data_IF_599043851168
#
_entry.id   IF_599043851168
#
_cell.length_a   1.000
_cell.length_b   1.000
_cell.length_c   1.000
_cell.angle_alpha   90.00
_cell.angle_beta   90.00
_cell.angle_gamma   90.00
#
_symmetry.space_group_name_H-M   'P 1'
#
loop_
_entity.id
_entity.type
_entity.pdbx_description
1 polymer ?
#
# COMPACT_ATOMS: atom_id res chain seq x y z
N UNK A 1 -20.98 -15.68 -1.03
CA UNK A 1 -18.91 -15.06 -1.16
C UNK A 1 -17.94 -15.54 -0.06
N UNK A 2 -16.79 -16.28 -0.89
CA UNK A 2 -16.10 -16.37 -0.45
C UNK A 2 -15.69 -15.75 1.16
N UNK A 3 -14.91 -15.97 2.10
CA UNK A 3 -14.74 -15.55 3.27
C UNK A 3 -13.25 -14.58 2.91
N UNK A 4 -12.54 -14.69 2.30
CA UNK A 4 -11.75 -14.08 1.31
C UNK A 4 -12.13 -12.27 0.54
N UNK A 5 -13.37 -12.78 -0.14
CA UNK A 5 -14.18 -11.56 -1.21
C UNK A 5 -14.51 -10.62 0.11
N UNK A 6 -15.45 -11.28 0.95
CA UNK A 6 -16.07 -10.55 2.15
C UNK A 6 -15.33 -10.05 3.31
N UNK A 7 -13.78 -10.33 3.22
CA UNK A 7 -12.87 -9.70 4.13
C UNK A 7 -11.95 -8.35 3.41
N UNK A 8 -12.15 -8.73 1.77
CA UNK A 8 -12.09 -7.30 1.19
C UNK A 8 -12.68 -6.37 0.86
N UNK A 9 -13.88 -6.90 0.78
CA UNK A 9 -15.18 -6.14 0.48
C UNK A 9 -15.35 -4.83 1.91
N UNK A 10 -14.65 -5.30 2.63
CA UNK A 10 -14.81 -4.96 4.45
C UNK A 10 -13.86 -3.87 4.61
N UNK A 11 -12.31 -3.83 3.43
CA UNK A 11 -11.38 -2.74 4.16
C UNK A 11 -12.05 -1.43 3.89
N UNK A 12 -11.03 -0.52 4.83
CA UNK A 12 -11.39 1.02 4.62
C UNK A 12 -10.32 1.28 3.91
N UNK A 13 -10.42 2.27 3.10
CA UNK A 13 -9.77 2.97 2.07
C UNK A 13 -9.70 4.32 2.36
N UNK A 14 -10.20 5.11 3.13
CA UNK A 14 -10.35 6.49 3.13
C UNK A 14 -9.84 7.30 4.88
N UNK A 15 -9.16 8.10 5.26
CA UNK A 15 -8.53 8.55 6.70
C UNK A 15 -10.05 8.92 7.41
N UNK A 16 -11.13 9.03 6.97
CA UNK A 16 -12.53 9.41 7.93
C UNK A 16 -12.71 7.85 8.05
N UNK A 17 -12.88 7.15 7.24
CA UNK A 17 -12.95 5.75 7.63
C UNK A 17 -12.06 4.81 9.38
N UNK A 18 -10.46 5.19 8.67
CA UNK A 18 -9.65 5.35 10.23
C UNK A 18 -10.48 6.06 11.40
N UNK A 19 -10.58 7.61 11.01
CA UNK A 19 -10.84 8.21 12.42
C UNK A 19 -12.62 7.45 12.93
N UNK A 20 -13.50 6.70 12.37
CA UNK A 20 -14.14 5.95 12.63
C UNK A 20 -13.92 4.51 14.06
N UNK A 21 -12.54 4.47 13.90
CA UNK A 21 -12.24 3.02 14.50
C UNK A 21 -11.02 3.87 15.54
N UNK A 22 -10.18 4.69 15.32
CA UNK A 22 -9.42 5.27 16.16
C UNK A 22 -9.37 6.55 16.48
N UNK A 23 -8.75 6.68 17.88
CA UNK A 23 -9.23 8.62 18.50
C UNK A 23 -7.85 8.92 17.73
N UNK A 24 -7.77 10.39 18.01
CA UNK A 24 -6.33 11.39 17.26
C UNK A 24 -6.19 11.16 15.92
N UNK A 25 -7.02 10.77 15.45
CA UNK A 25 -6.54 10.47 13.17
C UNK A 25 -6.56 11.91 12.61
N UNK A 26 -5.42 11.93 11.91
CA UNK A 26 -5.37 13.15 11.59
C UNK A 26 -5.82 13.10 9.64
N UNK A 27 -7.05 12.93 9.60
CA UNK A 27 -7.92 12.65 8.55
C UNK A 27 -6.76 13.44 7.39
N UNK A 28 -6.60 14.73 7.51
CA UNK A 28 -6.56 15.79 6.37
C UNK A 28 -5.20 15.29 5.74
N UNK A 29 -3.58 14.69 6.89
CA UNK A 29 -2.65 14.27 6.64
C UNK A 29 -2.69 12.98 5.77
N UNK A 30 -3.80 11.97 6.03
CA UNK A 30 -3.72 10.39 5.48
C UNK A 30 -4.05 10.80 3.99
N UNK A 31 -5.65 11.50 4.02
CA UNK A 31 -6.00 11.97 2.35
C UNK A 31 -4.71 12.47 1.48
N UNK A 32 -4.04 13.58 2.43
CA UNK A 32 -3.03 14.10 1.05
C UNK A 32 -1.86 13.15 0.39
N UNK A 33 -1.69 12.34 1.49
CA UNK A 33 -1.11 11.04 1.43
C UNK A 33 -1.73 10.37 0.12
N UNK A 34 -2.77 9.80 0.43
CA UNK A 34 -3.46 8.86 0.18
C UNK A 34 -4.37 9.08 -1.81
N UNK A 35 -4.06 10.46 -1.83
CA UNK A 35 -3.91 10.78 -3.44
C UNK A 35 -3.35 10.43 -4.05
N UNK A 36 -1.94 10.58 -3.48
CA UNK A 36 -0.87 9.83 -4.38
C UNK A 36 -0.49 8.40 -4.23
N UNK A 37 -0.42 7.94 -3.13
CA UNK A 37 -0.26 6.65 -2.24
C UNK A 37 -1.66 6.03 -1.89
N UNK A 38 -2.29 5.25 -2.95
CA UNK A 38 -4.08 4.87 -2.30
C UNK A 38 -3.26 4.19 -0.80
N UNK A 39 -4.87 3.86 0.33
CA UNK A 39 -4.93 3.19 1.26
C UNK A 39 -5.51 2.25 1.31
N UNK A 40 -5.30 0.92 1.54
CA UNK A 40 -6.36 0.03 2.10
C UNK A 40 -5.76 -1.31 3.28
N UNK A 41 -6.96 -1.15 4.38
CA UNK A 41 -6.57 -1.69 4.91
C UNK A 41 -7.61 -2.76 5.89
N UNK A 42 -7.61 -3.98 5.83
CA UNK A 42 -8.48 -4.84 6.08
C UNK A 42 -9.17 -5.29 7.20
N UNK A 43 -10.00 -5.41 7.20
CA UNK A 43 -10.51 -5.42 8.92
C UNK A 43 -9.79 -6.58 9.71
N UNK A 44 -9.04 -7.82 8.89
CA UNK A 44 -7.97 -8.35 9.60
C UNK A 44 -6.75 -7.54 10.42
N UNK A 45 -5.98 -6.75 9.20
CA UNK A 45 -5.16 -6.20 9.92
C UNK A 45 -5.58 -5.19 11.05
N UNK A 46 -6.33 -4.40 10.91
CA UNK A 46 -6.80 -3.42 11.53
C UNK A 46 -7.32 -3.73 12.92
N UNK A 47 -7.48 -5.26 13.47
CA UNK A 47 -7.57 -6.28 14.36
C UNK A 47 -6.25 -6.35 15.01
N UNK A 48 -5.50 -6.23 14.11
CA UNK A 48 -3.85 -6.36 14.94
C UNK A 48 -3.30 -4.86 15.26
N UNK A 49 -3.92 -3.83 14.94
CA UNK A 49 -3.34 -2.77 15.55
C UNK A 49 -3.32 -2.40 16.93
N UNK A 50 -3.03 -2.29 18.14
CA UNK A 50 -2.69 -2.39 19.44
C UNK A 50 -3.37 -0.85 19.34
N UNK A 51 -2.21 -0.06 19.11
CA UNK A 51 -2.37 1.67 19.57
C UNK A 51 -2.25 2.78 17.89
N UNK A 52 -2.42 3.37 18.36
CA UNK A 52 -1.65 4.42 17.22
C UNK A 52 -0.16 4.62 16.80
N UNK A 53 0.25 4.57 15.87
CA UNK A 53 2.06 4.53 15.73
C UNK A 53 2.40 3.18 16.49
N UNK A 54 2.12 2.07 16.66
CA UNK A 54 2.31 0.73 16.46
C UNK A 54 3.24 0.39 15.49
N UNK A 55 4.17 -0.83 15.66
CA UNK A 55 4.62 -1.38 14.28
C UNK A 55 3.67 -1.69 13.23
N UNK A 56 2.76 -2.44 13.42
CA UNK A 56 1.25 -2.74 12.37
C UNK A 56 0.44 -1.12 11.30
N UNK A 57 0.38 -0.36 13.01
CA UNK A 57 -0.08 1.14 11.97
C UNK A 57 0.91 1.60 11.48
N UNK A 58 2.09 1.40 11.28
CA UNK A 58 3.19 2.20 10.70
C UNK A 58 3.43 1.70 9.80
N UNK A 59 3.05 0.18 9.13
CA UNK A 59 2.77 -0.52 7.79
C UNK A 59 1.84 0.03 6.98
N UNK A 60 0.79 0.46 7.34
CA UNK A 60 -0.73 0.24 7.04
C UNK A 60 -1.02 1.63 6.58
N UNK A 61 -1.10 2.27 7.65
CA UNK A 61 -1.71 3.76 7.63
C UNK A 61 -0.50 4.71 7.34
N UNK A 62 -1.07 5.79 5.97
CA UNK A 62 -0.38 6.83 5.53
C UNK A 62 -0.02 7.47 6.57
N UNK A 63 1.64 8.00 6.08
CA UNK A 63 2.46 9.39 6.92
C UNK A 63 2.80 10.15 5.73
N UNK A 64 2.63 11.27 6.19
CA UNK A 64 3.37 13.00 5.40
C UNK A 64 4.90 12.62 5.17
N UNK A 65 5.66 11.56 5.84
CA UNK A 65 6.93 11.36 5.55
C UNK A 65 7.06 10.80 4.38
N UNK A 66 6.07 10.05 3.62
CA UNK A 66 6.17 9.17 2.25
C UNK A 66 6.06 10.47 1.20
N UNK A 67 5.63 11.88 1.47
CA UNK A 67 5.81 12.93 0.21
C UNK A 67 6.78 13.64 0.13
N UNK A 68 8.19 12.90 1.05
CA UNK A 68 9.19 13.25 0.77
C UNK A 68 9.86 13.18 -0.67
N UNK A 69 10.73 13.91 -1.61
CA UNK A 69 10.76 14.19 -2.86
C UNK A 69 12.58 12.96 -2.57
N UNK A 70 12.80 12.26 -1.53
CA UNK A 70 13.96 11.42 -1.27
C UNK A 70 13.63 9.94 -2.10
N UNK A 71 14.44 9.39 -2.16
CA UNK A 71 14.99 8.55 -2.92
C UNK A 71 14.50 8.16 -4.50
N UNK A 72 14.36 7.36 -4.83
CA UNK A 72 14.02 6.91 -6.35
C UNK A 72 12.16 6.51 -6.83
N UNK A 73 11.81 6.73 -8.05
CA UNK A 73 10.85 6.32 -8.05
C UNK A 73 10.68 4.51 -8.65
N UNK A 74 11.56 4.20 -9.56
CA UNK A 74 11.60 2.97 -9.12
C UNK A 74 13.14 2.34 -8.74
N UNK A 75 13.16 2.03 -7.56
CA UNK A 75 14.59 1.97 -7.23
C UNK A 75 15.27 0.83 -7.40
N UNK A 76 14.53 0.29 -7.93
CA UNK A 76 14.88 -1.84 -8.58
C UNK A 76 15.13 -1.47 -10.27
N UNK A 77 14.70 -0.76 -11.08
CA UNK A 77 15.25 -0.42 -12.55
C UNK A 77 14.31 -1.48 -13.08
N UNK A 78 12.92 -1.84 -12.56
CA UNK A 78 12.43 -3.08 -13.06
C UNK A 78 11.61 -1.98 -14.51
N UNK A 79 11.50 -1.41 -14.61
CA UNK A 79 10.77 -0.22 -15.80
C UNK A 79 12.07 -0.21 -17.15
N UNK A 80 13.33 -0.35 -16.57
CA UNK A 80 14.33 -0.24 -17.64
C UNK A 80 14.43 -1.61 -18.19
N UNK A 81 14.75 -2.47 -17.02
CA UNK A 81 14.76 -3.85 -17.47
C UNK A 81 12.86 -5.10 -18.20
N UNK A 82 12.35 -3.91 -18.59
CA UNK A 82 10.97 -4.52 -18.89
C UNK A 82 11.11 -4.55 -20.34
N UNK A 83 11.01 -5.80 -21.23
CA UNK A 83 11.02 -6.15 -22.50
C UNK A 83 9.29 -5.72 -23.22
N UNK A 84 8.40 -5.60 -22.40
CA UNK A 84 7.10 -5.91 -23.02
C UNK A 84 6.49 -4.78 -21.42
N UNK A 85 5.47 -4.58 -21.54
CA UNK A 85 4.35 -3.79 -20.30
C UNK A 85 4.32 -5.37 -19.27
N UNK A 86 4.25 -5.41 -18.32
CA UNK A 86 4.22 -6.46 -16.87
C UNK A 86 5.47 -7.71 -17.04
N UNK A 87 6.03 -7.73 -18.01
CA UNK A 87 6.92 -8.45 -17.35
C UNK A 87 8.40 -7.60 -17.37
N UNK A 88 9.09 -8.08 -16.46
CA UNK A 88 10.76 -7.73 -15.99
C UNK A 88 11.89 -8.88 -15.80
N UNK A 89 12.70 -8.68 -16.92
CA UNK A 89 13.51 -9.68 -17.78
C UNK A 89 14.97 -9.26 -16.95
N UNK A 90 15.37 -8.71 -16.03
CA UNK A 90 16.61 -8.65 -15.47
C UNK A 90 17.73 -9.49 -15.63
N UNK A 91 16.99 -10.68 -15.23
CA UNK A 91 18.14 -12.07 -15.56
C UNK A 91 18.57 -13.32 -16.40
N UNK A 92 19.07 -13.99 -16.84
CA UNK A 92 19.06 -14.69 -18.07
C UNK A 92 18.04 -15.33 -18.41
N UNK A 93 17.68 -15.89 -17.11
CA UNK A 93 17.46 -17.59 -16.76
C UNK A 93 15.49 -17.36 -16.17
N UNK A 94 15.30 -16.16 -16.11
CA UNK A 94 14.10 -15.56 -15.28
C UNK A 94 13.56 -14.83 -15.13
N UNK A 95 12.25 -14.46 -15.21
CA UNK A 95 11.40 -12.88 -15.50
C UNK A 95 10.55 -13.19 -14.12
N UNK A 96 10.34 -11.45 -13.94
CA UNK A 96 9.67 -11.13 -13.02
C UNK A 96 8.30 -11.18 -14.00
N UNK A 97 6.24 -11.81 -13.56
CA UNK A 97 5.56 -11.57 -14.03
C UNK A 97 4.76 -10.66 -13.45
N UNK A 98 4.04 -9.90 -13.64
CA UNK A 98 2.95 -8.63 -12.99
C UNK A 98 1.73 -9.66 -13.39
N UNK A 99 1.13 -10.34 -12.91
CA UNK A 99 -0.43 -10.91 -12.82
C UNK A 99 -1.45 -10.12 -12.45
N UNK A 100 -0.85 -9.05 -11.43
CA UNK A 100 -1.64 -7.92 -10.69
C UNK A 100 -1.44 -7.22 -10.23
N UNK A 101 -1.60 -6.05 -9.86
CA UNK A 101 -1.55 -4.83 -9.07
C UNK A 101 -2.00 -4.85 -8.15
N UNK A 102 -3.22 -5.49 -7.43
CA UNK A 102 -3.74 -5.36 -6.35
C UNK A 102 -3.35 -6.15 -5.55
N UNK A 103 -3.48 -5.47 -4.18
CA UNK A 103 -2.92 -6.09 -2.88
C UNK A 103 -3.96 -6.00 -1.46
N UNK A 104 -4.28 -7.19 -1.07
CA UNK A 104 -5.70 -7.23 0.16
C UNK A 104 -5.20 -5.59 0.79
N UNK A 105 -3.76 -5.29 1.34
CA UNK A 105 -3.35 -4.33 1.90
C UNK A 105 -2.86 -3.60 1.13
N UNK A 106 -2.53 -2.16 1.36
CA UNK A 106 -1.11 -1.50 0.84
C UNK A 106 -0.33 -0.95 1.52
N UNK A 107 0.76 -2.14 1.66
CA UNK A 107 2.30 -1.59 2.62
C UNK A 107 2.86 0.03 2.02
N UNK A 108 3.15 0.82 3.32
CA UNK A 108 3.72 1.72 3.31
C UNK A 108 4.67 1.65 2.57
N UNK A 109 5.36 0.69 2.94
CA UNK A 109 7.28 0.80 2.58
C UNK A 109 7.38 0.13 1.15
N UNK A 110 5.72 -0.51 0.40
CA UNK A 110 5.89 -0.95 -0.88
C UNK A 110 7.32 -0.92 -1.65
N UNK A 111 8.05 -1.16 -2.22
CA UNK A 111 9.07 -0.69 -3.03
C UNK A 111 8.26 -0.35 -4.66
N UNK A 112 7.11 -1.39 -4.88
CA UNK A 112 6.66 -1.42 -5.81
C UNK A 112 5.19 -0.11 -6.16
N UNK A 113 5.30 0.43 -4.75
CA UNK A 113 3.84 1.77 -4.66
C UNK A 113 3.95 2.41 -5.75
N UNK A 114 4.62 2.43 -6.90
CA UNK A 114 4.11 2.99 -8.11
C UNK A 114 3.68 2.56 -9.31
N UNK A 115 2.92 1.36 -8.74
CA UNK A 115 2.19 0.48 -9.68
C UNK A 115 0.48 -0.07 -9.24
N UNK A 116 0.86 0.33 -7.44
CA UNK A 116 -0.98 0.07 -7.01
C UNK A 116 -1.82 0.97 -7.19
#
# INVERSE_FOLDING_TARGET
MSDWRRLLSQSITTGEQLAELFEDVDVESIEKVRRIFPMRINRYFLKLIREKGDPIWKQVVPDLKELSDSGYRDPLGEDHDSPTPTIVHRYPDRVLFYVSYQCPIYCRFCTRKRKV
#
